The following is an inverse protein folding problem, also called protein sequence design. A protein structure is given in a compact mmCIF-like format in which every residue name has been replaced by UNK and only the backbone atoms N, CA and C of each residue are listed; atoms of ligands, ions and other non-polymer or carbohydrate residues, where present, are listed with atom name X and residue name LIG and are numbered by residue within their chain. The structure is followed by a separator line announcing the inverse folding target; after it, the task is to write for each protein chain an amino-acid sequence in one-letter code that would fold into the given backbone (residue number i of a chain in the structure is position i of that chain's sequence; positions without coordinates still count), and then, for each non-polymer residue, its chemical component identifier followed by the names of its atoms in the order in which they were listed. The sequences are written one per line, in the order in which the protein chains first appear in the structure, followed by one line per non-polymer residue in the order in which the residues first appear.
data_IF_847053036327
#
_entry.id   IF_847053036327
#
_cell.length_a   1.000
_cell.length_b   1.000
_cell.length_c   1.000
_cell.angle_alpha   90.00
_cell.angle_beta   90.00
_cell.angle_gamma   90.00
#
_symmetry.space_group_name_H-M   'P 1'
#
loop_
_entity.id
_entity.type
_entity.pdbx_description
1 polymer ?
#
# COMPACT_ATOMS: atom_id res chain seq x y z
N UNK A 1 -54.79 -46.63 9.16
CA UNK A 1 -54.13 -46.01 10.62
C UNK A 1 -52.49 -46.43 9.36
N UNK A 2 -52.04 -45.43 8.48
CA UNK A 2 -50.53 -45.18 8.26
C UNK A 2 -50.13 -44.17 8.15
N UNK A 3 -48.80 -44.37 9.07
CA UNK A 3 -48.40 -42.66 10.02
C UNK A 3 -47.12 -42.46 8.57
N UNK A 4 -47.46 -40.82 7.97
CA UNK A 4 -46.38 -40.91 6.75
C UNK A 4 -45.15 -39.91 7.90
N UNK A 5 -43.86 -40.52 8.19
CA UNK A 5 -43.26 -40.11 8.57
C UNK A 5 -42.02 -38.99 7.76
N UNK A 6 -42.48 -37.92 7.63
CA UNK A 6 -41.39 -37.01 6.92
C UNK A 6 -40.41 -37.17 7.33
N UNK A 7 -39.32 -37.66 6.28
CA UNK A 7 -38.09 -37.42 7.11
C UNK A 7 -37.47 -35.93 6.48
N UNK A 8 -37.22 -35.48 7.66
CA UNK A 8 -36.81 -33.78 7.36
C UNK A 8 -35.20 -33.59 6.93
N UNK A 9 -34.98 -33.51 5.60
CA UNK A 9 -33.55 -33.32 5.41
C UNK A 9 -33.13 -31.85 5.88
N UNK A 10 -32.37 -32.18 6.36
CA UNK A 10 -31.39 -31.23 7.08
C UNK A 10 -30.15 -31.26 6.43
N UNK A 11 -30.27 -29.35 5.27
CA UNK A 11 -29.64 -28.93 4.22
C UNK A 11 -28.28 -28.78 5.64
N UNK A 12 -27.09 -29.46 5.29
CA UNK A 12 -26.16 -28.52 5.98
C UNK A 12 -25.61 -27.13 5.11
N UNK A 13 -25.74 -26.24 6.36
CA UNK A 13 -25.30 -25.15 5.92
C UNK A 13 -23.63 -25.06 5.44
N UNK A 14 -23.57 -24.92 4.59
CA UNK A 14 -21.92 -24.55 4.10
C UNK A 14 -21.22 -23.76 4.86
N UNK A 15 -19.95 -23.45 4.99
CA UNK A 15 -19.40 -22.19 5.98
C UNK A 15 -18.69 -21.11 4.39
N UNK A 16 -19.68 -20.55 3.68
CA UNK A 16 -19.57 -20.20 2.03
C UNK A 16 -19.50 -18.59 3.28
N UNK A 17 -19.40 -18.60 3.82
CA UNK A 17 -19.80 -16.93 4.28
C UNK A 17 -18.38 -16.19 5.07
N UNK A 18 -17.57 -16.86 5.15
CA UNK A 18 -16.35 -16.97 5.29
C UNK A 18 -15.13 -16.71 4.19
N UNK A 19 -15.29 -17.82 3.21
CA UNK A 19 -14.77 -17.55 2.23
C UNK A 19 -14.83 -16.05 1.23
N UNK A 20 -16.15 -16.06 1.23
CA UNK A 20 -16.73 -15.00 0.38
C UNK A 20 -16.41 -14.00 0.82
N UNK A 21 -16.66 -13.22 2.20
CA UNK A 21 -16.11 -12.12 3.11
C UNK A 21 -14.27 -11.86 2.80
N UNK A 22 -13.55 -13.22 3.02
CA UNK A 22 -11.78 -13.07 3.07
C UNK A 22 -11.89 -12.47 1.24
N UNK A 23 -12.46 -13.11 0.48
CA UNK A 23 -12.33 -12.92 -1.12
C UNK A 23 -12.79 -11.54 -1.15
N UNK A 24 -13.79 -10.68 -0.96
CA UNK A 24 -14.50 -9.37 -0.72
C UNK A 24 -12.74 -8.50 -0.37
N UNK A 25 -12.33 -9.15 0.88
CA UNK A 25 -11.48 -7.87 1.38
C UNK A 25 -9.94 -7.98 0.75
N UNK A 26 -9.85 -9.05 0.12
CA UNK A 26 -8.74 -9.01 -0.86
C UNK A 26 -8.96 -8.32 -2.01
N UNK A 27 -9.94 -8.08 -2.55
CA UNK A 27 -10.52 -7.61 -3.54
C UNK A 27 -10.30 -5.81 -2.87
N UNK A 28 -11.12 -5.97 -2.49
CA UNK A 28 -10.75 -4.09 -1.58
C UNK A 28 -9.38 -3.85 -1.46
N UNK A 29 -8.32 -4.39 -0.84
CA UNK A 29 -7.26 -4.44 -0.91
C UNK A 29 -6.28 -4.32 -1.86
N UNK A 30 -7.11 -4.66 -2.59
CA UNK A 30 -6.00 -5.14 -4.28
C UNK A 30 -6.51 -3.50 -4.83
N UNK A 31 -7.91 -2.89 -4.52
CA UNK A 31 -8.04 -1.87 -5.30
C UNK A 31 -7.35 -0.45 -4.55
N UNK A 32 -7.41 -0.84 -3.20
CA UNK A 32 -6.45 -0.04 -2.62
C UNK A 32 -4.87 -0.27 -2.97
N UNK A 33 -4.16 -1.19 -3.64
CA UNK A 33 -2.92 -1.32 -3.87
C UNK A 33 -2.79 -0.45 -5.26
N UNK A 34 -3.87 -0.63 -5.99
CA UNK A 34 -3.79 0.15 -7.46
C UNK A 34 -3.69 1.33 -7.53
N UNK A 35 -4.58 2.16 -6.34
CA UNK A 35 -4.84 3.39 -6.29
C UNK A 35 -3.46 3.93 -5.98
N UNK A 36 -2.62 3.36 -4.98
CA UNK A 36 -1.27 3.41 -4.36
C UNK A 36 -0.39 3.51 -5.97
N UNK A 37 -0.81 2.34 -6.29
CA UNK A 37 0.47 2.77 -7.64
C UNK A 37 0.31 3.45 -8.50
N UNK A 38 -1.21 3.83 -9.02
CA UNK A 38 -1.51 5.09 -9.58
C UNK A 38 -0.86 6.37 -8.95
N UNK A 39 -0.43 6.38 -7.94
CA UNK A 39 0.16 7.86 -7.45
C UNK A 39 1.58 7.84 -7.46
N UNK A 40 1.71 6.91 -7.45
CA UNK A 40 3.18 6.35 -7.58
C UNK A 40 4.08 6.86 -9.17
N UNK A 41 3.11 6.32 -10.20
CA UNK A 41 2.69 6.34 -11.58
C UNK A 41 3.04 8.00 -12.35
N UNK A 42 1.89 8.46 -11.27
CA UNK A 42 1.78 9.93 -11.23
C UNK A 42 3.15 10.92 -10.85
N UNK A 43 3.55 10.23 -9.61
CA UNK A 43 5.19 11.20 -9.30
C UNK A 43 6.36 10.95 -10.41
N UNK A 44 6.01 9.65 -10.81
CA UNK A 44 7.43 9.21 -12.15
C UNK A 44 7.21 10.04 -13.17
N UNK A 45 6.01 10.12 -13.59
CA UNK A 45 5.64 11.32 -14.75
C UNK A 45 5.73 13.00 -14.53
N UNK A 46 5.79 13.14 -13.23
CA UNK A 46 6.05 14.78 -13.06
C UNK A 46 7.31 14.66 -12.68
N UNK A 47 8.20 13.58 -12.94
CA UNK A 47 9.62 13.53 -12.70
C UNK A 47 10.55 13.14 -14.24
N UNK A 48 9.84 12.72 -14.66
CA UNK A 48 10.05 12.52 -16.52
C UNK A 48 9.75 14.02 -16.78
N UNK A 49 8.85 14.86 -16.95
CA UNK A 49 8.66 16.50 -16.87
C UNK A 49 9.78 17.36 -16.69
N UNK A 50 10.49 16.83 -15.54
CA UNK A 50 11.24 17.71 -15.02
C UNK A 50 12.61 17.27 -15.41
N UNK A 51 12.88 16.35 -15.92
CA UNK A 51 13.95 15.51 -16.11
C UNK A 51 14.51 15.56 -17.84
N UNK A 52 13.28 15.57 -18.44
CA UNK A 52 13.57 15.75 -19.73
C UNK A 52 14.05 16.99 -20.89
N UNK A 53 15.15 16.99 -21.19
CA UNK A 53 15.95 18.16 -21.52
C UNK A 53 14.79 18.78 -22.24
N UNK A 54 13.60 19.61 -22.62
CA UNK A 54 13.10 20.43 -23.28
C UNK A 54 13.85 20.53 -24.09
N UNK A 55 13.77 20.86 -25.50
CA UNK A 55 15.11 20.79 -26.31
C UNK A 55 15.17 22.86 -26.02
N UNK A 56 16.43 23.20 -26.57
CA UNK A 56 17.21 23.91 -26.51
C UNK A 56 16.07 25.46 -27.31
N UNK A 57 15.11 25.00 -28.00
CA UNK A 57 14.64 25.74 -28.59
C UNK A 57 12.95 25.74 -28.32
N UNK A 58 12.25 25.31 -27.16
CA UNK A 58 10.97 24.49 -27.02
C UNK A 58 10.94 25.92 -25.87
N UNK A 59 10.04 27.01 -26.07
CA UNK A 59 9.79 28.21 -25.03
C UNK A 59 8.48 27.83 -24.14
N UNK A 60 7.94 26.19 -24.45
CA UNK A 60 6.89 25.59 -23.62
C UNK A 60 7.45 25.72 -22.25
N UNK A 61 6.82 26.72 -21.33
CA UNK A 61 7.01 26.57 -20.03
C UNK A 61 6.40 25.27 -19.11
N UNK A 62 6.82 24.57 -19.43
CA UNK A 62 6.16 22.91 -18.48
C UNK A 62 5.63 23.14 -17.02
N UNK A 63 5.00 23.54 -16.66
CA UNK A 63 3.86 23.58 -15.07
C UNK A 63 3.06 22.53 -14.74
N UNK A 64 3.72 21.86 -14.24
CA UNK A 64 3.12 20.60 -13.24
C UNK A 64 1.63 21.04 -12.51
N UNK A 65 0.89 20.20 -12.31
CA UNK A 65 -0.26 20.49 -12.04
C UNK A 65 -0.02 20.36 -10.62
N UNK A 66 -1.13 20.88 -9.57
CA UNK A 66 -1.23 20.99 -7.92
C UNK A 66 -0.71 19.29 -7.57
N UNK A 67 -1.78 18.72 -8.62
CA UNK A 67 -1.85 17.46 -8.08
C UNK A 67 -0.91 16.45 -8.23
N UNK A 68 0.04 16.84 -9.55
CA UNK A 68 1.36 15.94 -9.73
C UNK A 68 2.59 16.35 -8.77
N UNK A 69 2.31 17.98 -8.23
CA UNK A 69 3.22 18.50 -6.75
C UNK A 69 2.84 17.50 -5.76
N UNK A 70 1.21 17.44 -5.70
CA UNK A 70 1.14 16.96 -4.47
C UNK A 70 1.38 15.42 -3.83
N UNK A 71 1.30 14.74 -5.25
CA UNK A 71 2.09 13.28 -5.81
C UNK A 71 3.29 13.20 -5.17
N UNK A 72 4.14 14.27 -5.79
CA UNK A 72 5.79 14.02 -5.70
C UNK A 72 5.75 14.48 -3.98
N UNK A 73 5.62 15.26 -3.52
CA UNK A 73 5.93 15.76 -2.18
C UNK A 73 5.14 14.54 -0.80
N UNK A 74 3.96 14.04 -1.63
CA UNK A 74 3.91 12.84 -0.63
C UNK A 74 4.59 11.69 -0.65
N UNK A 75 4.67 11.53 -1.97
CA UNK A 75 5.86 10.12 -2.30
C UNK A 75 7.46 10.52 -1.33
N UNK A 76 7.85 11.53 -1.53
CA UNK A 76 8.97 12.32 -0.75
C UNK A 76 9.13 11.79 0.48
N UNK A 77 7.69 12.24 1.18
CA UNK A 77 7.33 12.56 2.50
C UNK A 77 7.81 10.84 3.15
N UNK A 78 6.76 9.81 2.45
CA UNK A 78 6.64 8.83 2.63
C UNK A 78 8.19 8.10 2.67
N UNK A 79 9.05 7.91 1.88
CA UNK A 79 10.29 7.56 1.76
C UNK A 79 10.95 8.44 3.08
N UNK A 80 11.36 9.86 3.53
CA UNK A 80 12.22 10.18 4.40
C UNK A 80 11.30 9.59 5.63
N UNK A 81 10.28 9.47 6.09
CA UNK A 81 9.65 8.78 7.12
C UNK A 81 9.87 7.13 7.28
N UNK A 82 10.11 6.57 6.43
CA UNK A 82 10.87 4.96 6.16
C UNK A 82 11.59 5.27 6.71
N UNK A 83 13.16 6.47 6.08
CA UNK A 83 14.44 6.16 6.53
C UNK A 83 14.28 6.64 7.82
N UNK A 84 13.34 7.80 8.54
CA UNK A 84 13.81 7.56 9.63
C UNK A 84 13.30 6.83 10.39
N UNK A 85 12.62 5.81 10.64
CA UNK A 85 11.78 4.72 11.25
C UNK A 85 13.23 3.06 11.01
N UNK A 86 14.13 3.38 10.15
CA UNK A 86 14.91 2.46 9.82
C UNK A 86 16.11 3.01 10.43
N UNK A 87 16.48 4.51 10.77
CA UNK A 87 17.43 4.64 11.70
C UNK A 87 17.32 4.39 12.56
N UNK A 88 16.01 4.66 13.34
CA UNK A 88 15.48 4.86 15.23
C UNK A 88 15.91 3.31 15.09
N UNK A 89 15.33 2.33 13.89
CA UNK A 89 15.06 0.66 15.06
C UNK A 89 16.83 0.41 14.58
N UNK A 90 17.69 1.14 13.71
CA UNK A 90 19.02 0.46 14.07
C UNK A 90 19.66 1.10 15.08
N UNK A 91 19.28 2.28 15.17
CA UNK A 91 19.87 2.98 16.88
C UNK A 91 19.81 2.27 17.88
N UNK A 92 18.18 1.71 18.25
CA UNK A 92 17.79 0.44 19.10
C UNK A 92 18.95 -0.17 19.13
N UNK A 93 18.28 -0.96 17.84
CA UNK A 93 19.44 -1.92 17.88
C UNK A 93 20.65 -2.02 18.26
N UNK A 94 21.28 -1.32 18.19
CA UNK A 94 22.64 -0.86 18.69
C UNK A 94 23.14 -0.92 20.04
N UNK A 95 21.92 0.14 20.51
CA UNK A 95 21.67 0.62 22.07
C UNK A 95 21.81 -1.04 22.89
N UNK A 96 20.92 -1.75 22.32
CA UNK A 96 20.44 -2.89 23.11
C UNK A 96 22.12 -4.38 22.63
N UNK A 97 22.38 -3.89 21.90
CA UNK A 97 23.58 -4.92 21.79
C UNK A 97 25.02 -4.39 22.33
N UNK A 98 24.96 -3.12 23.03
CA UNK A 98 25.85 -2.34 23.63
C UNK A 98 25.60 -2.39 24.75
N UNK A 99 24.29 -2.58 25.36
CA UNK A 99 24.16 -2.52 26.59
C UNK A 99 23.79 -4.44 27.00
N UNK A 100 23.63 -4.96 25.90
CA UNK A 100 24.18 -6.67 26.46
C UNK A 100 25.63 -6.73 26.42
N UNK A 101 25.98 -6.39 25.94
CA UNK A 101 27.60 -6.12 25.30
C UNK A 101 28.53 -6.00 27.19
N UNK A 102 27.93 -5.16 28.07
CA UNK A 102 27.81 -5.12 29.58
C UNK A 102 27.58 -5.66 30.46
N UNK A 103 27.50 -7.28 30.02
CA UNK A 103 27.21 -8.21 31.50
C UNK A 103 28.09 -8.52 31.80
N UNK A 104 28.93 -8.39 33.52
CA UNK A 104 29.61 -8.70 33.86
C UNK A 104 29.93 -10.29 33.91
#
# INVERSE_FOLDING_TARGET
MTSTARSSAHTPSLPESSEAASVESLVLQACDDIDSLHVVRRAYACLEKLIVPQHVNETEEVYPTRAELGALVRLVNEELQRCIETVDTTIQALRVGLGEGCAP
#
